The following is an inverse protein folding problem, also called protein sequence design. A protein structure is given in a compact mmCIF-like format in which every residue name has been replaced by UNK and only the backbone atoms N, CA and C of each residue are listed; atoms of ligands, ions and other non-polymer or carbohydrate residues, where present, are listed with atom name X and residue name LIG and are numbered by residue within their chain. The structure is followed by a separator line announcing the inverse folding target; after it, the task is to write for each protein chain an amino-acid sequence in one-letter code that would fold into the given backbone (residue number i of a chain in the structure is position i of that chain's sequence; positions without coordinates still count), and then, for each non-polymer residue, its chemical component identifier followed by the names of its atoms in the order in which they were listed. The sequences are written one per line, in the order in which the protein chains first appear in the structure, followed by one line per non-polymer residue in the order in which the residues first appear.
data_IF_087066470995
#
_entry.id   IF_087066470995
#
_cell.length_a   1.000
_cell.length_b   1.000
_cell.length_c   1.000
_cell.angle_alpha   90.00
_cell.angle_beta   90.00
_cell.angle_gamma   90.00
#
_symmetry.space_group_name_H-M   'P 1'
#
loop_
_entity.id
_entity.type
_entity.pdbx_description
1 polymer ?
#
# COMPACT_ATOMS: atom_id res chain seq x y z
N UNK A 1 -26.69 3.17 9.21
CA UNK A 1 -26.52 3.35 7.63
C UNK A 1 -27.75 1.69 7.38
N UNK A 2 -27.75 1.93 6.28
CA UNK A 2 -28.62 0.03 5.56
C UNK A 2 -27.53 -0.36 5.23
N UNK A 3 -27.72 -1.86 5.53
CA UNK A 3 -26.81 -2.77 6.24
C UNK A 3 -26.13 -3.63 5.14
N UNK A 4 -26.31 -3.38 4.01
CA UNK A 4 -25.52 -3.57 3.00
C UNK A 4 -24.35 -2.48 2.92
N UNK A 5 -24.29 -1.29 3.28
CA UNK A 5 -22.47 -0.84 3.12
C UNK A 5 -21.76 -1.31 3.99
N UNK A 6 -22.17 -1.80 5.03
CA UNK A 6 -21.50 -1.61 6.45
C UNK A 6 -21.08 -2.87 5.78
N UNK A 7 -21.17 -4.30 5.04
CA UNK A 7 -21.27 -5.33 4.11
C UNK A 7 -19.66 -5.39 3.47
N UNK A 8 -19.82 -4.37 2.63
CA UNK A 8 -18.99 -4.01 1.48
C UNK A 8 -18.11 -3.34 1.92
N UNK A 9 -18.05 -2.49 2.85
CA UNK A 9 -17.12 -1.79 3.81
C UNK A 9 -16.04 -2.48 4.06
N UNK A 10 -16.77 -3.99 5.07
CA UNK A 10 -15.56 -5.26 5.63
C UNK A 10 -15.08 -5.51 5.03
N UNK A 11 -15.78 -5.73 3.43
CA UNK A 11 -15.13 -6.92 2.42
C UNK A 11 -13.61 -5.89 1.72
N UNK A 12 -13.95 -4.60 1.51
CA UNK A 12 -13.12 -3.35 1.27
C UNK A 12 -11.64 -3.69 2.43
N UNK A 13 -12.45 -3.41 3.54
CA UNK A 13 -10.74 -3.87 4.97
C UNK A 13 -10.26 -5.49 4.49
N UNK A 14 -11.23 -6.29 4.24
CA UNK A 14 -10.36 -7.42 4.33
C UNK A 14 -9.38 -7.95 3.14
N UNK A 15 -10.06 -7.27 2.34
CA UNK A 15 -9.64 -6.95 0.74
C UNK A 15 -7.92 -6.12 0.75
N UNK A 16 -8.02 -5.13 1.39
CA UNK A 16 -7.10 -4.17 1.66
C UNK A 16 -5.70 -5.22 2.51
N UNK A 17 -6.36 -5.69 3.84
CA UNK A 17 -5.39 -6.37 4.63
C UNK A 17 -4.63 -7.19 4.04
N UNK A 18 -5.15 -8.57 3.09
CA UNK A 18 -4.24 -9.43 1.99
C UNK A 18 -3.64 -8.56 1.51
N UNK A 19 -4.34 -7.66 0.22
CA UNK A 19 -3.29 -7.14 -0.46
C UNK A 19 -2.13 -6.38 0.28
N UNK A 20 -2.00 -5.90 1.12
CA UNK A 20 -0.84 -5.57 2.26
C UNK A 20 -0.08 -6.56 2.40
N UNK A 21 -0.58 -7.66 2.86
CA UNK A 21 0.38 -8.93 3.59
C UNK A 21 0.62 -9.55 1.88
N UNK A 22 0.41 -8.89 1.14
CA UNK A 22 0.82 -9.68 0.27
C UNK A 22 1.82 -8.72 -0.61
N UNK A 23 1.90 -8.02 -0.47
CA UNK A 23 2.88 -6.63 -1.04
C UNK A 23 4.20 -6.96 -0.03
N UNK A 24 3.32 -7.00 1.33
CA UNK A 24 4.61 -7.38 2.14
C UNK A 24 5.74 -8.50 2.20
N UNK A 25 5.04 -9.33 1.69
CA UNK A 25 5.40 -10.70 1.50
C UNK A 25 6.23 -10.64 0.08
N UNK A 26 5.91 -9.79 -0.85
CA UNK A 26 6.29 -9.47 -2.23
C UNK A 26 7.42 -8.73 -2.13
N UNK A 27 7.70 -7.97 -1.39
CA UNK A 27 8.72 -7.24 -0.75
C UNK A 27 10.01 -8.29 -0.25
N UNK A 28 9.93 -8.70 0.33
CA UNK A 28 10.70 -9.88 1.13
C UNK A 28 11.44 -10.66 0.32
N UNK A 29 10.57 -11.13 -0.12
CA UNK A 29 10.86 -12.50 -1.20
C UNK A 29 11.83 -11.64 -2.26
N UNK A 30 11.20 -10.14 -2.88
CA UNK A 30 12.03 -10.09 -3.88
C UNK A 30 13.68 -9.30 -3.53
N UNK A 31 13.76 -8.83 -2.14
CA UNK A 31 14.92 -8.66 -1.74
C UNK A 31 15.94 -9.73 -1.40
N UNK A 32 14.93 -10.98 -1.05
CA UNK A 32 16.16 -12.26 -0.90
C UNK A 32 16.87 -12.95 -2.22
N UNK A 33 15.39 -12.67 -3.38
CA UNK A 33 15.96 -13.68 -4.55
C UNK A 33 15.62 -12.84 -5.65
N UNK A 34 15.74 -11.56 -5.43
CA UNK A 34 15.42 -10.92 -6.46
C UNK A 34 14.76 -10.69 -7.51
N UNK A 35 14.54 -9.95 -8.53
CA UNK A 35 13.54 -10.39 -10.06
C UNK A 35 12.93 -11.94 -10.21
N UNK A 36 13.68 -12.80 -9.97
CA UNK A 36 13.60 -14.17 -10.47
C UNK A 36 12.01 -14.98 -9.87
N UNK A 37 10.86 -14.40 -8.85
CA UNK A 37 10.27 -15.06 -8.16
C UNK A 37 9.00 -15.01 -9.08
N UNK A 38 8.88 -16.55 -9.43
CA UNK A 38 7.96 -16.99 -10.56
C UNK A 38 6.70 -16.43 -10.27
N UNK A 39 5.97 -16.69 -9.02
CA UNK A 39 4.86 -16.71 -8.56
C UNK A 39 4.43 -15.19 -8.26
N UNK A 40 5.26 -13.96 -8.49
CA UNK A 40 5.19 -12.39 -8.40
C UNK A 40 4.84 -11.93 -9.70
N UNK A 41 3.66 -11.93 -10.05
CA UNK A 41 3.55 -10.76 -11.83
C UNK A 41 4.16 -9.66 -11.17
N UNK A 42 5.09 -9.24 -11.75
CA UNK A 42 5.73 -7.64 -11.33
C UNK A 42 6.96 -7.40 -10.99
N UNK A 43 7.39 -6.17 -10.62
CA UNK A 43 8.44 -5.31 -9.99
C UNK A 43 8.30 -4.70 -8.37
N UNK A 44 7.51 -5.72 -7.66
CA UNK A 44 6.70 -4.73 -6.09
C UNK A 44 7.55 -3.43 -5.38
N UNK A 45 8.91 -4.50 -5.55
CA UNK A 45 10.03 -3.50 -5.11
C UNK A 45 10.78 -2.25 -5.61
N UNK A 46 10.91 -2.32 -6.88
CA UNK A 46 10.44 -1.29 -7.98
C UNK A 46 9.56 -0.31 -7.99
N UNK A 47 8.09 -0.78 -8.32
CA UNK A 47 7.18 0.31 -8.05
C UNK A 47 7.12 0.92 -6.98
N UNK A 48 7.45 0.21 -5.45
CA UNK A 48 7.23 1.05 -4.40
C UNK A 48 8.57 1.94 -4.41
N UNK A 49 9.80 1.56 -5.29
CA UNK A 49 10.95 2.62 -5.04
C UNK A 49 10.32 3.75 -6.46
N UNK A 50 10.11 3.32 -7.22
CA UNK A 50 9.67 4.51 -8.09
C UNK A 50 8.64 5.38 -7.12
N UNK A 51 7.31 4.70 -6.39
CA UNK A 51 6.40 5.56 -5.86
C UNK A 51 7.31 6.48 -5.25
N UNK A 52 8.38 6.58 -4.25
CA UNK A 52 8.88 7.12 -3.16
C UNK A 52 9.96 7.89 -4.01
N UNK A 53 10.92 7.93 -5.02
CA UNK A 53 11.40 8.64 -6.02
C UNK A 53 9.94 9.74 -6.07
N UNK A 54 9.24 9.43 -6.56
CA UNK A 54 8.41 10.73 -7.41
C UNK A 54 7.67 11.76 -6.45
N UNK A 55 7.56 10.54 -5.01
CA UNK A 55 7.52 11.73 -3.41
C UNK A 55 8.34 12.54 -3.54
N UNK A 56 9.96 12.37 -3.30
CA UNK A 56 11.17 12.87 -3.25
C UNK A 56 11.24 13.81 -4.08
N UNK A 57 11.43 13.62 -5.01
CA UNK A 57 11.12 14.66 -6.13
C UNK A 57 10.45 16.03 -6.11
N UNK A 58 8.93 15.65 -5.58
CA UNK A 58 8.31 16.61 -5.44
C UNK A 58 8.67 17.18 -3.90
N UNK A 59 9.60 16.85 -3.66
CA UNK A 59 9.49 17.21 -1.96
C UNK A 59 8.37 18.35 -0.85
N UNK A 60 8.23 18.94 -1.20
CA UNK A 60 7.02 19.52 -0.53
C UNK A 60 5.51 19.13 -0.52
N UNK A 61 5.31 18.77 -1.86
CA UNK A 61 3.96 18.27 -2.17
C UNK A 61 3.85 16.83 -1.55
N UNK A 62 5.27 16.04 -1.96
CA UNK A 62 4.95 14.48 -1.41
C UNK A 62 4.88 14.54 0.44
N UNK A 63 5.47 15.50 0.85
CA UNK A 63 5.46 15.95 2.21
C UNK A 63 3.68 15.98 3.15
N UNK A 64 3.42 17.07 2.23
CA UNK A 64 1.89 17.38 2.31
C UNK A 64 0.76 16.07 1.62
N UNK A 65 1.12 15.43 0.80
CA UNK A 65 0.31 13.98 0.35
C UNK A 65 0.60 13.06 1.55
N UNK A 66 1.97 12.75 2.02
CA UNK A 66 1.82 11.75 3.22
C UNK A 66 1.20 12.44 4.82
N UNK A 67 1.37 13.47 4.59
CA UNK A 67 0.69 14.25 6.03
C UNK A 67 -0.63 14.16 5.82
N UNK A 68 -1.29 14.31 4.60
CA UNK A 68 -2.90 13.92 4.77
C UNK A 68 -3.15 12.04 5.03
N UNK A 69 -2.35 11.16 4.31
CA UNK A 69 -2.45 10.05 4.22
C UNK A 69 -2.56 9.62 5.98
N UNK A 70 -1.14 10.19 6.54
CA UNK A 70 -1.15 9.48 7.94
C UNK A 70 -2.33 10.73 9.09
N UNK A 71 -2.76 11.32 8.57
CA UNK A 71 -3.77 12.36 8.92
C UNK A 71 -5.48 11.37 8.84
N UNK A 72 -5.78 10.75 7.91
CA UNK A 72 -7.10 9.77 7.22
C UNK A 72 -6.77 8.73 8.39
N UNK A 73 -5.66 8.08 8.13
CA UNK A 73 -5.27 7.31 8.54
C UNK A 73 -5.52 7.33 10.63
N UNK A 74 -5.09 8.10 10.99
CA UNK A 74 -5.23 8.20 12.43
C UNK A 74 -6.53 8.51 13.09
N UNK A 75 -7.44 9.23 12.25
CA UNK A 75 -8.58 9.79 12.41
C UNK A 75 -9.84 8.53 11.94
N UNK A 76 -9.12 7.47 11.49
CA UNK A 76 -9.92 6.29 11.53
C UNK A 76 -10.03 5.39 12.66
N UNK A 77 -9.19 5.68 13.74
CA UNK A 77 -8.42 5.15 14.82
C UNK A 77 -9.49 5.15 16.12
N UNK A 78 -10.63 6.07 15.51
CA UNK A 78 -11.52 6.97 16.60
C UNK A 78 -13.02 6.46 16.27
#
# INVERSE_FOLDING_TARGET
MPGWLDQIRRWLFYLIEIGLALIALGIVLQILFGNAVEFLPGDVVGNLTNLLQQLGDNGLVGLIALAILLYLYTKRKI
#
